data_IF_601106452541
#
_entry.id   IF_601106452541
#
_cell.length_a   1.000
_cell.length_b   1.000
_cell.length_c   1.000
_cell.angle_alpha   90.00
_cell.angle_beta   90.00
_cell.angle_gamma   90.00
#
_symmetry.space_group_name_H-M   'P 1'
#
loop_
_entity.id
_entity.type
_entity.pdbx_description
1 polymer ?
#
# COMPACT_ATOMS: atom_id res chain seq x y z
N UNK A 1 19.20 0.38 -13.58
CA UNK A 1 17.98 -0.21 -12.89
C UNK A 1 16.54 -0.14 -13.48
N UNK A 2 16.39 -1.74 -14.79
CA UNK A 2 14.71 -1.56 -15.14
C UNK A 2 13.59 -1.68 -14.45
N UNK A 3 12.44 -1.07 -14.18
CA UNK A 3 11.17 -1.15 -13.38
C UNK A 3 11.13 -2.34 -13.09
N UNK A 4 11.41 -3.28 -14.03
CA UNK A 4 11.24 -4.94 -13.62
C UNK A 4 12.47 -5.30 -12.72
N UNK A 5 13.36 -4.68 -12.87
CA UNK A 5 14.80 -4.64 -11.51
C UNK A 5 14.24 -4.62 -10.54
N UNK A 6 13.60 -3.17 -10.20
CA UNK A 6 12.96 -2.77 -9.03
C UNK A 6 12.35 -3.70 -8.15
N UNK A 7 11.09 -3.88 -9.29
CA UNK A 7 10.04 -4.84 -8.83
C UNK A 7 10.09 -6.08 -7.88
N UNK A 8 11.33 -7.01 -8.58
CA UNK A 8 12.06 -7.86 -8.12
C UNK A 8 12.55 -7.70 -7.24
N UNK A 9 13.65 -6.75 -7.00
CA UNK A 9 14.17 -6.33 -5.89
C UNK A 9 13.60 -6.64 -4.99
N UNK A 10 12.13 -5.69 -4.87
CA UNK A 10 11.48 -5.12 -3.76
C UNK A 10 10.54 -6.59 -3.40
N UNK A 11 10.38 -7.18 -4.61
CA UNK A 11 9.35 -9.00 -3.41
C UNK A 11 10.62 -9.53 -3.14
N UNK A 12 11.63 -10.06 -3.30
CA UNK A 12 12.67 -10.12 -2.90
C UNK A 12 12.92 -9.72 -1.60
N UNK A 13 13.08 -8.88 -1.21
CA UNK A 13 13.54 -8.16 0.21
C UNK A 13 11.95 -7.99 1.23
N UNK A 14 10.75 -8.22 0.51
CA UNK A 14 9.13 -8.31 0.80
C UNK A 14 9.19 -9.82 1.72
N UNK A 15 9.64 -10.84 0.60
CA UNK A 15 9.35 -12.29 1.85
C UNK A 15 10.48 -12.17 2.97
N UNK A 16 12.02 -11.88 2.50
CA UNK A 16 12.55 -11.93 3.46
C UNK A 16 12.14 -11.33 4.71
N UNK A 17 11.07 -9.75 4.80
CA UNK A 17 10.92 -9.82 5.87
C UNK A 17 9.78 -10.27 6.82
N UNK A 18 8.49 -10.88 5.64
CA UNK A 18 7.37 -11.73 6.46
C UNK A 18 8.16 -12.84 6.60
N UNK A 19 9.51 -13.26 6.28
CA UNK A 19 9.79 -14.70 6.66
C UNK A 19 10.74 -14.49 8.18
N UNK A 20 10.72 -13.11 8.86
CA UNK A 20 11.28 -12.44 9.93
C UNK A 20 10.49 -12.56 10.72
N UNK A 21 10.65 -13.19 12.29
CA UNK A 21 9.92 -13.45 13.27
C UNK A 21 10.19 -12.08 14.33
N UNK A 22 11.07 -11.34 14.11
CA UNK A 22 11.84 -10.33 15.14
C UNK A 22 10.99 -8.95 14.85
N UNK A 23 10.41 -8.41 15.47
CA UNK A 23 9.72 -6.78 15.36
C UNK A 23 10.88 -6.17 15.05
N UNK A 24 12.17 -6.05 15.70
CA UNK A 24 13.43 -4.78 15.66
C UNK A 24 13.90 -5.21 14.03
N UNK A 25 14.13 -6.57 13.49
CA UNK A 25 14.57 -6.88 12.19
C UNK A 25 13.48 -5.88 11.16
N UNK A 26 12.31 -6.45 11.29
CA UNK A 26 11.26 -5.78 10.22
C UNK A 26 11.09 -3.90 10.62
N UNK A 27 11.16 -3.83 11.60
CA UNK A 27 11.85 -2.24 11.55
C UNK A 27 12.87 -1.81 10.98
N UNK A 28 14.04 -2.02 10.84
CA UNK A 28 15.30 -2.07 10.57
C UNK A 28 14.83 -2.35 9.00
N UNK A 29 14.58 -3.03 8.74
CA UNK A 29 14.02 -3.48 7.07
C UNK A 29 13.02 -2.55 6.06
N UNK A 30 12.74 -1.83 7.61
CA UNK A 30 11.14 -1.23 6.54
C UNK A 30 11.98 0.47 6.98
N UNK A 31 12.79 0.57 7.29
CA UNK A 31 13.93 2.12 7.24
C UNK A 31 14.46 1.97 6.27
N UNK A 32 15.44 0.44 5.91
CA UNK A 32 15.93 0.67 4.33
C UNK A 32 15.06 0.73 3.49
N UNK A 33 13.99 0.73 3.72
CA UNK A 33 12.70 1.12 2.42
C UNK A 33 12.55 2.18 2.44
N UNK A 34 12.87 3.49 3.51
CA UNK A 34 12.38 4.57 3.32
C UNK A 34 14.15 5.19 2.80
N UNK A 35 15.10 4.43 3.24
CA UNK A 35 16.45 5.36 2.55
C UNK A 35 16.53 4.63 0.82
N UNK A 36 16.09 3.64 0.34
CA UNK A 36 15.69 3.62 -0.62
C UNK A 36 14.60 4.51 -1.49
N UNK A 37 14.03 5.06 -1.07
CA UNK A 37 12.80 5.94 -1.53
C UNK A 37 14.08 7.38 -1.63
N UNK A 38 14.87 7.68 -0.82
CA UNK A 38 15.38 8.77 -1.06
C UNK A 38 16.56 8.63 -2.45
N UNK A 39 17.04 7.12 -2.86
CA UNK A 39 18.28 7.17 -3.94
C UNK A 39 17.95 7.27 -5.09
N UNK A 40 16.42 6.88 -5.04
CA UNK A 40 15.40 6.89 -6.43
C UNK A 40 15.08 8.10 -7.15
N UNK A 41 15.29 8.70 -8.26
CA UNK A 41 15.72 10.14 -8.69
C UNK A 41 14.49 10.34 -9.82
N UNK A 42 13.64 8.87 -9.93
CA UNK A 42 12.16 9.42 -10.61
C UNK A 42 10.91 9.06 -9.66
N UNK A 43 9.47 9.95 -10.26
CA UNK A 43 8.90 9.43 -9.69
C UNK A 43 8.29 7.76 -9.89
N UNK A 44 8.29 7.92 -10.80
CA UNK A 44 7.92 6.08 -11.40
C UNK A 44 8.86 5.03 -10.51
N UNK A 45 10.22 5.34 -9.98
CA UNK A 45 11.11 4.42 -8.89
C UNK A 45 10.21 4.80 -7.43
N UNK A 46 10.03 5.54 -7.30
CA UNK A 46 9.48 5.94 -5.79
C UNK A 46 8.40 5.62 -5.97
N UNK A 47 7.46 5.75 -6.87
CA UNK A 47 6.24 5.97 -6.68
C UNK A 47 6.23 3.76 -6.47
N UNK A 48 7.20 2.84 -7.11
CA UNK A 48 7.35 1.64 -6.69
C UNK A 48 7.52 1.33 -5.40
N UNK A 49 8.69 1.67 -5.18
CA UNK A 49 8.96 1.72 -3.60
C UNK A 49 7.54 1.84 -2.38
N UNK A 50 6.93 2.73 -2.72
CA UNK A 50 5.83 3.39 -1.78
C UNK A 50 4.98 2.14 -2.20
N UNK A 51 4.42 1.92 -3.20
CA UNK A 51 2.99 0.39 -3.35
C UNK A 51 3.70 -0.72 -2.39
N UNK A 52 4.97 -1.08 -2.31
CA UNK A 52 5.35 -2.37 -1.43
C UNK A 52 5.80 -1.89 0.20
N UNK A 53 6.36 -0.77 0.19
CA UNK A 53 6.01 -0.26 1.62
C UNK A 53 5.23 -0.23 2.07
N UNK A 54 4.03 0.76 1.61
CA UNK A 54 2.16 0.27 2.08
C UNK A 54 1.83 -0.76 2.23
N UNK A 55 2.08 -1.48 1.24
CA UNK A 55 1.62 -2.85 1.35
C UNK A 55 1.76 -3.64 2.91
N UNK A 56 3.42 -3.70 2.58
CA UNK A 56 4.39 -4.07 3.80
C UNK A 56 3.77 -3.81 5.34
N UNK A 57 3.54 -2.91 5.36
CA UNK A 57 3.18 -1.48 6.62
C UNK A 57 1.37 -1.75 7.00
N UNK A 58 1.24 -2.22 6.10
CA UNK A 58 -0.27 -2.38 6.05
C UNK A 58 -0.24 -4.00 6.79
N UNK A 59 0.44 -5.08 6.28
CA UNK A 59 0.34 -6.65 6.22
C UNK A 59 0.97 -6.84 7.93
N UNK A 60 1.73 -5.80 8.08
CA UNK A 60 2.51 -5.79 9.75
C UNK A 60 1.78 -5.23 10.25
N UNK A 61 0.55 -4.87 10.39
CA UNK A 61 0.11 -3.85 11.12
C UNK A 61 0.02 -2.21 11.40
N UNK A 62 1.21 -1.77 10.98
CA UNK A 62 1.54 -0.47 10.94
C UNK A 62 0.74 0.62 9.98
N UNK A 63 -0.61 0.61 10.17
CA UNK A 63 -1.66 1.36 9.94
C UNK A 63 -0.86 3.21 9.31
N UNK A 64 -0.58 3.31 10.28
CA UNK A 64 -0.81 4.61 9.93
C UNK A 64 0.59 5.12 9.08
N UNK A 65 1.80 4.74 9.01
CA UNK A 65 2.66 3.98 8.10
C UNK A 65 2.31 3.86 6.45
N UNK A 66 1.66 2.84 6.63
CA UNK A 66 0.80 2.20 5.75
C UNK A 66 -0.72 3.60 4.78
N UNK A 67 -0.77 4.25 5.34
CA UNK A 67 -1.41 5.36 5.39
C UNK A 67 -0.98 6.67 4.17
N UNK A 68 0.26 6.97 5.38
CA UNK A 68 1.38 7.49 4.64
C UNK A 68 1.58 7.63 3.41
N UNK A 69 2.45 6.18 3.48
CA UNK A 69 2.66 5.83 2.03
C UNK A 69 1.56 5.84 0.92
N UNK A 70 0.72 5.19 1.25
CA UNK A 70 -0.28 4.98 -0.63
C UNK A 70 -1.10 6.35 0.04
N UNK A 71 -0.59 7.37 0.28
CA UNK A 71 -1.56 8.76 0.32
C UNK A 71 -0.27 9.56 -0.88
N UNK A 72 0.86 8.97 -0.63
CA UNK A 72 1.80 9.75 -0.67
C UNK A 72 1.63 9.32 -2.27
N UNK A 73 1.30 7.89 -2.66
CA UNK A 73 1.51 7.64 -4.12
C UNK A 73 0.23 7.72 -5.06
N UNK A 74 -0.60 7.98 -4.32
CA UNK A 74 -1.84 8.69 -4.43
C UNK A 74 -1.40 10.36 -5.09
N UNK A 75 -0.51 10.84 -4.61
CA UNK A 75 -0.31 12.57 -4.83
C UNK A 75 0.33 12.45 -6.29
N UNK A 76 1.19 11.03 -6.39
CA UNK A 76 1.66 10.51 -8.11
C UNK A 76 0.69 10.03 -8.75
N UNK A 77 -0.20 9.42 -8.49
CA UNK A 77 -0.92 8.43 -8.97
C UNK A 77 -2.16 8.28 -8.73
N UNK A 78 -3.30 9.24 -9.10
CA UNK A 78 -4.38 9.75 -8.64
C UNK A 78 -4.88 8.44 -8.72
N UNK A 79 -5.21 7.72 -9.32
CA UNK A 79 -6.31 6.34 -9.90
C UNK A 79 -5.53 4.91 -9.80
N UNK A 80 -4.69 5.01 -9.03
CA UNK A 80 -3.63 4.12 -8.76
C UNK A 80 -4.53 2.72 -7.79
N UNK A 81 -4.78 1.68 -8.49
CA UNK A 81 -6.18 0.59 -8.07
C UNK A 81 -5.53 0.26 -6.93
N UNK A 82 -3.92 -0.09 -6.90
CA UNK A 82 -2.91 -1.01 -5.44
C UNK A 82 -3.92 0.58 -4.40
N UNK A 83 -3.18 1.31 -4.79
CA UNK A 83 -3.07 2.05 -3.83
C UNK A 83 -4.60 2.67 -3.13
N UNK A 84 -5.51 2.96 -3.76
CA UNK A 84 -6.81 3.12 -3.56
C UNK A 84 -7.35 1.81 -2.41
N UNK A 85 -6.85 0.32 -2.97
CA UNK A 85 -7.17 -0.53 -2.61
C UNK A 85 -6.65 -1.20 -0.92
N UNK A 86 -5.64 -1.06 -0.64
CA UNK A 86 -4.75 -1.18 0.28
C UNK A 86 -5.11 0.03 1.65
N UNK A 87 -4.93 1.17 0.59
CA UNK A 87 -5.54 2.29 1.47
C UNK A 87 -7.19 2.18 2.31
N UNK A 88 -8.24 1.86 1.01
CA UNK A 88 -9.36 1.52 2.20
C UNK A 88 -9.19 0.27 2.65
N UNK A 89 -8.37 -0.83 2.56
CA UNK A 89 -8.14 -1.84 3.70
C UNK A 89 -7.69 -0.91 4.72
N UNK A 90 -6.95 0.13 4.72
CA UNK A 90 -6.30 0.50 5.83
C UNK A 90 -7.46 0.99 6.54
N UNK A 91 -7.64 2.18 5.84
CA UNK A 91 -8.96 2.84 7.10
C UNK A 91 -10.04 1.88 7.31
N UNK A 92 -10.38 0.82 7.23
CA UNK A 92 -11.54 0.35 7.15
C UNK A 92 -10.86 -0.84 8.83
N UNK A 93 -9.27 -1.00 8.45
CA UNK A 93 -8.57 -1.49 9.88
C UNK A 93 -8.62 -0.94 10.78
N UNK A 94 -8.41 0.64 10.78
CA UNK A 94 -8.25 1.90 11.81
C UNK A 94 -10.08 2.21 12.31
N UNK A 95 -10.73 2.01 11.46
CA UNK A 95 -12.08 1.92 11.72
C UNK A 95 -12.90 3.35 10.97
N UNK A 96 -12.18 3.88 10.40
CA UNK A 96 -12.15 4.70 9.36
C UNK A 96 -13.24 5.11 8.44
N UNK A 97 -14.11 4.26 8.39
CA UNK A 97 -15.24 3.73 7.54
C UNK A 97 -15.59 4.69 6.10
N UNK A 98 -15.81 5.99 6.53
CA UNK A 98 -16.45 7.18 5.41
C UNK A 98 -14.99 7.38 4.07
N UNK A 99 -13.71 7.18 5.00
CA UNK A 99 -12.70 7.03 4.30
C UNK A 99 -12.41 6.34 3.85
N UNK A 100 -12.59 5.10 4.22
CA UNK A 100 -12.69 3.45 3.39
C UNK A 100 -13.50 3.49 2.20
N UNK A 101 -14.84 3.93 2.39
CA UNK A 101 -16.10 4.01 1.08
C UNK A 101 -15.44 5.51 0.24
N UNK A 102 -14.88 6.15 0.35
CA UNK A 102 -14.59 6.88 -0.30
C UNK A 102 -13.24 6.30 -1.37
N UNK A 103 -12.36 5.75 -1.14
CA UNK A 103 -11.58 5.03 -2.03
C UNK A 103 -12.51 3.73 -2.69
N UNK A 104 -13.17 3.17 -1.82
CA UNK A 104 -13.55 2.11 -2.43
C UNK A 104 -14.55 2.64 -3.64
N UNK A 105 -15.67 3.76 -3.51
CA UNK A 105 -16.22 4.21 -4.30
C UNK A 105 -15.28 4.40 -5.65
N UNK A 106 -14.34 5.15 -5.39
CA UNK A 106 -13.58 5.53 -6.47
C UNK A 106 -12.78 4.13 -6.88
N UNK A 107 -12.49 3.37 -6.81
CA UNK A 107 -12.42 2.05 -7.07
C UNK A 107 -14.00 1.56 -8.50
N UNK A 108 -14.92 1.52 -7.58
CA UNK A 108 -16.35 1.40 -8.38
C UNK A 108 -15.97 1.95 -9.74
N UNK A 109 -15.71 3.27 -9.13
CA UNK A 109 -15.56 4.53 -10.74
C UNK A 109 -14.85 3.82 -12.03
N UNK A 110 -13.76 3.25 -11.37
CA UNK A 110 -12.89 2.66 -12.63
C UNK A 110 -13.13 1.37 -12.91
N UNK A 111 -13.56 0.58 -12.17
CA UNK A 111 -14.22 -1.38 -12.81
C UNK A 111 -15.73 -1.28 -11.68
N UNK A 112 -16.96 -0.90 -12.45
CA UNK A 112 -17.92 -1.00 -11.78
C UNK A 112 -18.27 -3.09 -11.61
N UNK A 113 -17.64 -3.68 -12.26
CA UNK A 113 -17.66 -5.03 -11.55
C UNK A 113 -17.11 -5.55 -10.77
N UNK A 114 -15.89 -4.92 -10.31
CA UNK A 114 -14.83 -5.61 -9.92
C UNK A 114 -15.70 -6.12 -8.30
N UNK A 115 -15.39 -7.64 -8.49
CA UNK A 115 -16.43 -8.45 -7.17
C UNK A 115 -15.80 -7.88 -5.81
N UNK A 116 -14.50 -7.85 -5.86
CA UNK A 116 -13.35 -7.57 -4.67
C UNK A 116 -14.08 -6.07 -4.26
N UNK A 117 -14.27 -5.21 -4.21
CA UNK A 117 -14.52 -3.90 -4.33
C UNK A 117 -15.92 -4.07 -3.96
N UNK A 118 -16.73 -4.34 -4.44
CA UNK A 118 -18.25 -4.63 -4.00
C UNK A 118 -18.71 -5.59 -3.17
N UNK A 119 -17.91 -6.74 -2.54
CA UNK A 119 -18.16 -7.16 -0.96
C UNK A 119 -17.26 -6.31 -0.21
N UNK A 120 -16.17 -5.56 -0.33
CA UNK A 120 -15.59 -5.03 0.65
C UNK A 120 -16.37 -3.68 1.18
N UNK A 121 -17.18 -3.02 -0.24
CA UNK A 121 -17.60 -2.03 0.44
C UNK A 121 -19.50 -2.25 0.82
N UNK A 122 -19.79 -3.60 0.64
CA UNK A 122 -20.79 -4.09 1.36
C UNK A 122 -20.58 -3.99 2.67
N UNK A 123 -19.34 -4.83 3.10
CA UNK A 123 -18.95 -4.87 4.54
C UNK A 123 -18.99 -3.72 5.50
N UNK A 124 -17.98 -2.58 4.73
CA UNK A 124 -17.98 -1.29 5.05
C UNK A 124 -19.14 -0.89 5.67
N UNK A 125 -20.20 -1.17 4.74
CA UNK A 125 -21.89 -0.19 5.01
C UNK A 125 -22.23 -0.96 5.95
N UNK A 126 -22.09 -2.37 6.77
CA UNK A 126 -22.56 -2.97 7.77
C UNK A 126 -21.73 -2.58 8.99
N UNK A 127 -20.93 -1.66 9.11
CA UNK A 127 -20.34 -1.28 10.08
C UNK A 127 -21.19 0.25 10.45
#
# INVERSE_FOLDING_TARGET
MTDNDIDEFLKEKCIEILNSYNDELISQQMDKFGDLIKSFETKQNIAHVLRYQGKFNFIIGRYEQALADLTKLLEFETNDVFALRYRGETYYMIEKYEESLADLNKLLRINANDMWVLKAYEEVIRR
#
